data_IF_283993027500
#
_entry.id   IF_283993027500
#
_cell.length_a   1.000
_cell.length_b   1.000
_cell.length_c   1.000
_cell.angle_alpha   90.00
_cell.angle_beta   90.00
_cell.angle_gamma   90.00
#
_symmetry.space_group_name_H-M   'P 1'
#
loop_
_entity.id
_entity.type
_entity.pdbx_description
1 polymer ?
#
# COMPACT_ATOMS: atom_id res chain seq x y z
N UNK A 1 -2.66 19.59 -11.76
CA UNK A 1 -4.34 19.74 -11.83
C UNK A 1 -5.01 19.20 -10.24
N UNK A 2 -5.52 19.74 -9.31
CA UNK A 2 -5.51 19.34 -8.10
C UNK A 2 -7.30 18.48 -8.01
N UNK A 3 -7.59 17.40 -7.78
CA UNK A 3 -8.53 16.72 -7.66
C UNK A 3 -9.64 17.54 -6.57
N UNK A 4 -10.66 17.97 -6.71
CA UNK A 4 -11.54 18.42 -6.02
C UNK A 4 -12.22 17.36 -5.87
N UNK A 5 -12.79 16.99 -4.13
CA UNK A 5 -13.73 15.87 -4.00
C UNK A 5 -13.79 16.46 -2.88
N UNK A 6 -15.14 15.64 -2.21
CA UNK A 6 -16.08 16.26 -0.79
C UNK A 6 -15.63 16.06 0.17
N UNK A 7 -14.92 14.91 0.26
CA UNK A 7 -13.40 14.76 1.22
C UNK A 7 -12.01 15.00 0.91
N UNK A 8 -11.48 15.50 1.63
CA UNK A 8 -9.87 15.67 1.70
C UNK A 8 -8.57 15.05 3.02
N UNK A 9 -8.10 14.25 3.25
CA UNK A 9 -7.46 14.09 3.70
C UNK A 9 -5.89 13.47 3.35
N UNK A 10 -4.63 13.52 4.10
CA UNK A 10 -3.47 12.63 4.36
C UNK A 10 -3.69 11.15 4.66
N UNK A 11 -5.28 10.63 5.46
CA UNK A 11 -4.93 9.77 6.36
C UNK A 11 -6.01 8.51 5.06
N UNK A 12 -4.87 7.60 4.79
CA UNK A 12 -5.42 6.36 3.90
C UNK A 12 -6.44 5.38 4.59
N UNK A 13 -6.41 5.12 5.95
CA UNK A 13 -7.44 4.60 6.58
C UNK A 13 -8.91 4.87 6.87
N UNK A 14 -8.42 6.99 6.97
CA UNK A 14 -10.29 7.16 6.74
C UNK A 14 -10.46 7.17 5.38
N UNK A 15 -9.54 7.17 4.40
CA UNK A 15 -10.54 7.34 2.99
C UNK A 15 -11.29 5.91 3.36
N UNK A 16 -10.41 4.74 3.38
CA UNK A 16 -10.45 3.35 3.06
C UNK A 16 -12.25 3.65 4.03
N UNK A 17 -11.99 3.59 5.24
CA UNK A 17 -13.68 3.80 5.35
C UNK A 17 -14.78 4.66 5.01
N UNK A 18 -14.06 5.75 4.41
CA UNK A 18 -15.25 6.52 3.85
C UNK A 18 -15.30 5.78 2.67
N UNK A 19 -15.03 5.04 1.68
CA UNK A 19 -15.39 4.11 0.67
C UNK A 19 -16.01 2.45 0.70
N UNK A 20 -15.76 2.43 2.13
CA UNK A 20 -16.43 1.51 2.59
C UNK A 20 -18.12 2.07 3.25
N UNK A 21 -17.99 2.91 3.79
CA UNK A 21 -19.81 3.86 4.05
C UNK A 21 -20.21 4.48 2.20
N UNK A 22 -19.59 3.68 1.09
CA UNK A 22 -19.97 4.15 0.02
C UNK A 22 -20.21 5.72 -0.24
N UNK A 23 -19.16 6.71 0.26
CA UNK A 23 -18.97 7.76 0.26
C UNK A 23 -18.25 8.32 -1.40
N UNK A 24 -17.78 7.24 -1.49
CA UNK A 24 -17.03 7.79 -3.32
C UNK A 24 -15.75 6.45 -3.59
N UNK A 25 -15.29 6.59 -4.58
CA UNK A 25 -14.00 6.33 -4.69
C UNK A 25 -12.73 6.55 -4.44
N UNK A 26 -11.68 5.62 -4.07
CA UNK A 26 -10.24 5.79 -3.78
C UNK A 26 -9.53 5.45 -4.54
N UNK A 27 -8.30 6.05 -4.81
CA UNK A 27 -6.68 5.61 -4.89
C UNK A 27 -6.12 4.91 -3.70
N UNK A 28 -5.81 4.13 -3.75
CA UNK A 28 -4.96 3.52 -2.19
C UNK A 28 -4.09 2.27 -2.67
N UNK A 29 -3.49 2.00 -1.72
CA UNK A 29 -2.28 1.15 -1.73
C UNK A 29 -2.64 0.11 -1.60
N UNK A 30 -2.78 -1.47 -2.22
CA UNK A 30 -3.24 -2.60 -1.56
C UNK A 30 -2.57 -3.09 -0.46
N UNK A 31 -1.65 -2.41 0.45
CA UNK A 31 -1.73 -2.74 1.90
C UNK A 31 -2.46 -2.65 2.72
N UNK A 32 -3.31 -1.64 2.10
CA UNK A 32 -4.04 -0.68 2.50
C UNK A 32 -5.35 -1.33 2.74
N UNK A 33 -5.93 -2.19 1.34
CA UNK A 33 -7.10 -2.26 0.87
C UNK A 33 -7.30 -3.82 0.54
N UNK A 34 -6.11 -4.39 0.87
CA UNK A 34 -6.19 -5.90 0.50
C UNK A 34 -7.35 -7.17 0.42
N UNK A 35 -7.53 -6.60 2.54
CA UNK A 35 -8.41 -7.76 2.66
C UNK A 35 -9.67 -7.66 2.21
N UNK A 36 -10.66 -5.92 1.50
CA UNK A 36 -11.52 -5.86 1.20
C UNK A 36 -11.84 -6.14 0.11
N UNK A 37 -10.13 -5.96 -0.84
CA UNK A 37 -10.89 -6.32 -2.36
C UNK A 37 -10.52 -7.85 -2.14
N UNK A 38 -10.26 -8.92 -1.21
CA UNK A 38 -9.97 -10.24 -1.22
C UNK A 38 -11.50 -11.15 -0.71
N UNK A 39 -12.56 -9.61 0.26
CA UNK A 39 -13.75 -10.20 1.00
C UNK A 39 -14.98 -9.91 0.19
N UNK A 40 -14.39 -8.90 -0.75
CA UNK A 40 -15.38 -8.06 -1.97
C UNK A 40 -16.34 -7.13 -1.52
N UNK A 41 -15.72 -6.51 -0.14
CA UNK A 41 -16.44 -5.16 0.14
C UNK A 41 -16.17 -4.11 -0.04
N UNK A 42 -14.90 -3.98 -0.88
CA UNK A 42 -14.33 -2.97 -1.82
C UNK A 42 -14.39 -4.63 -3.31
N UNK A 43 -14.27 -3.44 -4.50
CA UNK A 43 -14.07 -3.99 -5.91
C UNK A 43 -12.94 -2.82 -6.47
N UNK A 44 -11.82 -3.46 -7.43
CA UNK A 44 -10.96 -2.70 -8.03
C UNK A 44 -11.75 -2.21 -9.86
N UNK A 45 -11.69 -1.22 -9.35
CA UNK A 45 -12.44 -0.40 -11.07
C UNK A 45 -11.77 -0.26 -11.92
N UNK A 46 -10.83 -0.45 -12.00
CA UNK A 46 -9.28 -0.17 -12.97
C UNK A 46 -8.60 -1.78 -13.31
N UNK A 47 -8.77 -3.39 -13.22
CA UNK A 47 -7.93 -4.09 -12.93
C UNK A 47 -6.73 -4.32 -13.96
N UNK A 48 -7.20 -3.83 -15.14
CA UNK A 48 -6.38 -4.03 -16.36
C UNK A 48 -5.26 -2.61 -16.64
N UNK A 49 -5.23 -1.53 -15.25
CA UNK A 49 -4.48 -0.52 -15.39
C UNK A 49 -3.68 -0.45 -14.01
N UNK A 50 -2.55 -0.41 -13.65
CA UNK A 50 -1.65 0.10 -12.68
C UNK A 50 -1.24 1.43 -13.00
N UNK A 51 -2.27 2.44 -11.45
CA UNK A 51 -2.29 3.61 -11.25
C UNK A 51 -1.05 4.03 -10.14
N UNK A 52 0.07 4.37 -10.70
CA UNK A 52 1.02 4.97 -9.60
C UNK A 52 0.61 6.33 -8.97
N UNK A 53 0.66 6.91 -7.77
CA UNK A 53 0.56 8.11 -7.40
C UNK A 53 1.76 8.79 -7.70
N UNK A 54 2.52 8.55 -7.48
CA UNK A 54 3.88 8.89 -7.41
C UNK A 54 4.78 8.88 -9.04
N UNK A 55 5.90 9.94 -9.30
CA UNK A 55 6.98 9.37 -10.00
C UNK A 55 7.43 8.31 -10.23
N UNK A 56 7.55 7.30 -9.20
CA UNK A 56 7.89 5.76 -9.68
C UNK A 56 7.43 5.41 -10.24
N UNK A 57 8.30 4.19 -10.92
CA UNK A 57 7.46 3.43 -11.73
C UNK A 57 7.07 2.01 -11.30
N UNK A 58 6.99 2.11 -9.88
CA UNK A 58 6.49 1.11 -9.00
C UNK A 58 6.14 1.56 -7.54
N UNK A 59 5.16 1.28 -6.82
CA UNK A 59 5.10 1.32 -5.52
C UNK A 59 5.87 0.43 -4.35
N UNK A 60 6.95 1.15 -4.12
CA UNK A 60 8.05 0.47 -3.14
C UNK A 60 7.89 1.17 -1.55
N UNK A 61 8.24 0.14 -1.19
CA UNK A 61 8.16 0.58 0.93
C UNK A 61 9.65 1.03 1.30
N UNK A 62 10.20 1.53 1.61
CA UNK A 62 11.30 1.77 1.93
C UNK A 62 11.87 1.63 3.14
N UNK A 63 13.15 1.07 3.24
CA UNK A 63 13.78 0.65 4.90
C UNK A 63 14.76 2.45 4.90
N UNK A 64 14.36 3.18 6.01
CA UNK A 64 15.37 4.45 6.08
C UNK A 64 16.32 3.67 7.47
N UNK A 65 17.67 4.11 6.77
CA UNK A 65 18.76 3.60 7.44
C UNK A 65 19.64 4.44 7.81
N UNK A 66 20.37 5.09 8.74
CA UNK A 66 21.34 5.83 8.80
C UNK A 66 22.84 5.69 8.56
N UNK A 67 22.94 6.46 7.35
CA UNK A 67 24.17 5.95 6.32
C UNK A 67 25.55 5.84 7.29
N UNK A 68 25.93 6.35 8.55
CA UNK A 68 27.28 6.12 9.29
C UNK A 68 26.87 5.92 10.58
N UNK A 69 26.78 4.72 11.01
CA UNK A 69 26.41 3.98 12.51
C UNK A 69 26.45 2.07 12.62
N UNK A 70 27.63 1.90 13.09
CA UNK A 70 27.22 0.36 13.27
C UNK A 70 25.63 -0.14 13.68
N UNK A 71 25.35 -1.12 12.60
CA UNK A 71 24.26 -1.50 12.44
C UNK A 71 24.24 -2.82 13.65
N UNK A 72 23.12 -2.20 14.84
CA UNK A 72 23.17 -3.43 15.58
C UNK A 72 22.67 -5.07 15.09
N UNK A 73 23.27 -5.78 15.85
CA UNK A 73 22.63 -7.03 15.33
C UNK A 73 21.32 -6.95 15.09
N UNK A 74 20.39 -6.44 16.06
CA UNK A 74 19.39 -6.52 16.26
C UNK A 74 18.47 -5.90 14.91
N UNK A 75 19.24 -4.88 14.73
CA UNK A 75 18.78 -4.11 13.58
C UNK A 75 19.11 -5.00 12.46
N UNK A 76 19.80 -5.66 11.87
CA UNK A 76 20.21 -6.51 10.98
C UNK A 76 19.68 -7.86 10.68
N UNK A 77 18.93 -8.33 12.00
CA UNK A 77 18.05 -9.45 11.83
C UNK A 77 16.77 -9.39 11.84
N UNK A 78 16.80 -7.81 11.95
CA UNK A 78 15.03 -7.43 11.95
C UNK A 78 14.71 -7.26 10.43
N UNK A 79 16.07 -6.29 9.52
CA UNK A 79 15.85 -6.09 8.32
C UNK A 79 15.70 -7.33 7.66
N UNK A 80 16.81 -8.34 7.51
CA UNK A 80 16.71 -9.58 7.18
C UNK A 80 15.16 -10.55 6.87
N UNK A 81 14.56 -10.50 8.53
CA UNK A 81 12.84 -10.94 8.55
C UNK A 81 12.17 -9.76 7.63
N UNK A 82 12.45 -8.72 7.66
CA UNK A 82 11.88 -8.05 6.87
C UNK A 82 11.56 -8.28 5.32
N UNK A 83 12.88 -8.69 5.16
CA UNK A 83 13.13 -8.94 3.48
C UNK A 83 12.80 -10.26 2.97
N UNK A 84 12.50 -11.15 4.12
CA UNK A 84 11.77 -12.74 4.35
C UNK A 84 10.71 -12.90 3.89
N UNK A 85 9.85 -11.42 4.70
CA UNK A 85 8.17 -11.32 4.77
C UNK A 85 8.00 -10.87 3.46
N UNK A 86 8.42 -9.88 2.91
CA UNK A 86 8.34 -9.01 2.14
C UNK A 86 9.08 -8.94 0.53
N UNK A 87 10.11 -9.56 0.38
CA UNK A 87 11.16 -9.32 -0.66
C UNK A 87 10.90 -10.23 -1.71
N UNK A 88 9.43 -11.13 -1.57
CA UNK A 88 8.40 -11.74 -2.87
C UNK A 88 7.69 -10.58 -3.09
N UNK A 89 6.50 -11.96 -3.74
CA UNK A 89 4.80 -11.34 -3.72
C UNK A 89 4.52 -11.07 -2.51
N UNK A 90 4.24 -9.64 -1.85
CA UNK A 90 3.73 -9.14 -1.11
C UNK A 90 2.51 -10.07 -0.47
N UNK A 91 2.18 -9.95 0.55
CA UNK A 91 1.02 -11.08 1.27
C UNK A 91 -0.44 -9.62 0.94
N UNK A 92 -0.56 -9.11 0.24
CA UNK A 92 -1.28 -8.06 -0.04
C UNK A 92 -2.00 -8.31 -1.45
N UNK A 93 -0.76 -8.97 -2.45
CA UNK A 93 -0.76 -9.36 -3.80
C UNK A 93 -0.56 -11.17 -3.83
N UNK A 94 -0.77 -10.98 -3.09
CA UNK A 94 -0.73 -13.11 -3.43
C UNK A 94 -1.65 -13.81 -3.52
N UNK A 95 -2.98 -13.48 -3.78
CA UNK A 95 -4.20 -13.70 -4.21
C UNK A 95 -4.12 -12.44 -5.67
N UNK A 96 -4.18 -11.90 -6.08
CA UNK A 96 -4.46 -10.88 -7.38
C UNK A 96 -4.35 -11.73 -8.22
N UNK A 97 -3.76 -13.07 -8.70
CA UNK A 97 -3.24 -13.56 -9.88
C UNK A 97 -4.93 -14.52 -10.41
N UNK A 98 -6.01 -12.81 -10.57
CA UNK A 98 -7.17 -13.72 -11.68
C UNK A 98 -6.11 -13.56 -13.14
#
# INVERSE_FOLDING_TARGET
>A
MSVQGRLRTSNAVALKQCALSGMGVIMQAHWVVGRELRDGTLIDLFPDHEVTGAAFESPAMWLILPTRAYLPLKVRVFVDFLRQKFGGTPPWDADSSG
#
